data_IF_609952609806
#
_entry.id   IF_609952609806
#
_cell.length_a   1.000
_cell.length_b   1.000
_cell.length_c   1.000
_cell.angle_alpha   90.00
_cell.angle_beta   90.00
_cell.angle_gamma   90.00
#
_symmetry.space_group_name_H-M   'P 1'
#
loop_
_entity.id
_entity.type
_entity.pdbx_description
1 polymer ?
#
# COMPACT_ATOMS: atom_id res chain seq x y z
N UNK A 1 15.84 -1.80 -71.84
CA UNK A 1 14.76 -2.96 -70.87
C UNK A 1 15.67 -4.42 -70.74
N UNK A 2 15.25 -5.03 -69.40
CA UNK A 2 14.76 -4.69 -68.39
C UNK A 2 15.40 -4.62 -67.12
N UNK A 3 15.58 -3.92 -65.97
CA UNK A 3 16.21 -4.30 -64.79
C UNK A 3 15.04 -4.76 -64.02
N UNK A 4 14.03 -3.79 -64.21
CA UNK A 4 12.42 -4.02 -63.53
C UNK A 4 12.00 -5.58 -63.42
N UNK A 5 12.66 -6.81 -64.37
CA UNK A 5 12.27 -7.81 -64.86
C UNK A 5 13.03 -9.11 -63.48
N UNK A 6 14.15 -8.50 -63.18
CA UNK A 6 14.72 -9.73 -62.39
C UNK A 6 14.53 -9.17 -60.43
N UNK A 7 14.14 -8.13 -60.37
CA UNK A 7 13.14 -7.60 -59.38
C UNK A 7 12.14 -8.32 -58.65
N UNK A 8 11.87 -8.76 -60.13
CA UNK A 8 10.05 -9.73 -59.48
C UNK A 8 10.46 -11.31 -59.59
N UNK A 9 11.76 -11.70 -60.12
CA UNK A 9 12.34 -12.95 -59.55
C UNK A 9 12.67 -13.43 -58.60
N UNK A 10 12.95 -12.58 -56.68
CA UNK A 10 13.14 -12.61 -56.08
C UNK A 10 12.46 -12.08 -54.98
N UNK A 11 11.54 -11.55 -55.36
CA UNK A 11 10.11 -10.99 -54.46
C UNK A 11 10.23 -11.67 -53.31
N UNK A 12 10.06 -12.99 -53.12
CA UNK A 12 9.63 -13.57 -51.99
C UNK A 12 10.84 -13.58 -50.84
N UNK A 13 11.89 -13.66 -51.47
CA UNK A 13 13.29 -13.40 -50.33
C UNK A 13 13.41 -11.72 -50.20
N UNK A 14 12.81 -10.87 -51.02
CA UNK A 14 12.81 -9.61 -50.21
C UNK A 14 11.80 -9.69 -49.66
N UNK A 15 10.41 -10.27 -49.25
CA UNK A 15 9.43 -10.28 -48.85
C UNK A 15 9.98 -10.72 -47.42
N UNK A 16 10.55 -11.58 -46.99
CA UNK A 16 10.97 -12.44 -46.53
C UNK A 16 12.16 -11.62 -45.35
N UNK A 17 12.90 -10.66 -45.98
CA UNK A 17 14.22 -10.33 -45.39
C UNK A 17 13.01 -9.19 -44.89
N UNK A 18 12.65 -8.66 -45.35
CA UNK A 18 11.33 -7.08 -45.08
C UNK A 18 10.68 -7.42 -43.95
N UNK A 19 9.85 -8.73 -43.37
CA UNK A 19 9.03 -9.55 -42.93
C UNK A 19 10.16 -9.71 -41.31
N UNK A 20 11.59 -10.70 -42.08
CA UNK A 20 12.26 -10.35 -40.70
C UNK A 20 12.90 -8.99 -39.88
N UNK A 21 13.14 -8.24 -40.85
CA UNK A 21 13.27 -6.99 -40.13
C UNK A 21 12.47 -6.40 -39.60
N UNK A 22 11.19 -6.14 -40.03
CA UNK A 22 9.75 -5.79 -39.04
C UNK A 22 9.82 -6.72 -37.76
N UNK A 23 10.06 -8.25 -37.75
CA UNK A 23 10.05 -8.85 -36.76
C UNK A 23 10.69 -8.91 -35.67
N UNK A 24 12.29 -8.16 -36.35
CA UNK A 24 13.36 -7.98 -35.71
C UNK A 24 12.96 -7.17 -34.72
N UNK A 25 12.50 -5.80 -35.45
CA UNK A 25 12.04 -4.08 -34.98
C UNK A 25 11.05 -4.55 -33.68
N UNK A 26 10.32 -5.84 -34.08
CA UNK A 26 9.25 -5.44 -32.67
C UNK A 26 9.85 -6.48 -31.86
N UNK A 27 10.96 -7.03 -32.15
CA UNK A 27 11.62 -7.92 -30.85
C UNK A 27 12.84 -7.14 -30.39
N UNK A 28 13.39 -6.31 -30.97
CA UNK A 28 14.07 -4.96 -30.26
C UNK A 28 13.85 -4.03 -29.43
N UNK A 29 12.55 -3.71 -29.65
CA UNK A 29 11.65 -2.89 -28.90
C UNK A 29 10.83 -3.53 -27.49
N UNK A 30 10.63 -5.03 -27.89
CA UNK A 30 10.34 -5.60 -25.99
C UNK A 30 11.81 -5.71 -25.39
N UNK A 31 13.19 -5.21 -26.32
CA UNK A 31 14.17 -5.67 -25.22
C UNK A 31 15.23 -4.44 -25.15
N UNK A 32 14.45 -3.38 -25.88
CA UNK A 32 14.97 -2.08 -25.33
C UNK A 32 14.77 -1.30 -24.42
N UNK A 33 14.95 -2.12 -22.95
CA UNK A 33 16.04 -1.52 -22.61
C UNK A 33 16.04 -0.12 -21.37
N UNK A 34 14.46 0.31 -21.41
CA UNK A 34 14.38 1.15 -20.04
C UNK A 34 14.32 0.03 -19.23
N UNK A 35 15.20 -0.44 -18.30
CA UNK A 35 15.33 -1.47 -16.86
C UNK A 35 14.47 -1.13 -16.46
N UNK A 36 12.99 -1.57 -16.01
CA UNK A 36 12.84 -1.86 -15.11
C UNK A 36 13.60 -2.07 -13.86
N UNK A 37 13.92 -0.82 -13.33
CA UNK A 37 15.00 -1.02 -11.99
C UNK A 37 13.46 -1.82 -10.83
N UNK A 38 13.75 -3.21 -11.03
CA UNK A 38 12.84 -3.68 -10.01
C UNK A 38 13.36 -2.92 -9.02
N UNK A 39 12.56 -2.73 -8.26
CA UNK A 39 12.42 -1.75 -6.93
C UNK A 39 12.81 -2.79 -5.92
N UNK A 40 14.10 -2.76 -4.91
CA UNK A 40 14.22 -3.59 -3.83
C UNK A 40 12.80 -3.87 -3.34
N UNK A 41 12.49 -5.11 -2.88
CA UNK A 41 12.01 -5.48 -1.85
C UNK A 41 12.07 -4.81 -0.43
N UNK A 42 10.89 -4.42 -0.06
CA UNK A 42 11.17 -3.45 1.49
C UNK A 42 11.49 -4.41 2.55
N UNK A 43 11.11 -5.83 2.29
CA UNK A 43 11.72 -6.90 3.12
C UNK A 43 11.40 -7.96 2.75
N UNK A 44 11.74 -9.23 3.67
CA UNK A 44 11.03 -10.78 3.36
C UNK A 44 10.21 -11.26 4.38
N UNK A 45 9.30 -12.00 4.52
CA UNK A 45 8.54 -12.56 5.65
C UNK A 45 8.23 -13.65 5.12
N UNK A 46 8.81 -14.95 5.72
CA UNK A 46 8.32 -16.32 5.28
C UNK A 46 8.96 -16.75 3.79
N UNK A 47 10.31 -16.07 3.18
CA UNK A 47 10.54 -16.25 2.08
C UNK A 47 10.19 -15.58 1.15
N UNK A 48 9.12 -14.92 1.43
CA UNK A 48 8.43 -14.05 0.66
C UNK A 48 8.45 -12.46 0.58
N UNK A 49 9.04 -12.04 -0.80
CA UNK A 49 9.40 -10.53 -0.88
C UNK A 49 8.40 -9.95 -0.66
N UNK A 50 8.55 -8.65 0.00
CA UNK A 50 7.70 -7.52 -0.23
C UNK A 50 7.29 -6.46 -1.36
N UNK A 51 6.96 -6.35 -1.91
CA UNK A 51 7.16 -4.97 -2.79
C UNK A 51 6.73 -3.88 -2.09
N UNK A 52 7.90 -2.89 -2.51
CA UNK A 52 7.92 -1.73 -2.39
C UNK A 52 6.70 -0.82 -2.90
N UNK A 53 6.14 -1.60 -4.12
CA UNK A 53 5.39 -0.91 -4.65
C UNK A 53 3.31 -0.93 -4.07
N UNK A 54 3.74 -2.21 -3.92
CA UNK A 54 2.07 -2.39 -2.92
C UNK A 54 1.78 -2.13 -1.85
N UNK A 55 3.19 -1.69 -0.87
CA UNK A 55 3.28 -1.61 0.40
C UNK A 55 3.58 -0.08 0.13
N UNK A 56 3.56 1.02 -0.79
CA UNK A 56 2.78 2.14 -0.82
C UNK A 56 1.52 2.83 -1.27
N UNK A 57 1.40 1.42 -1.95
CA UNK A 57 0.02 1.99 -2.17
C UNK A 57 -0.94 1.55 -1.17
N UNK A 58 -0.29 0.33 -0.41
CA UNK A 58 -1.61 0.48 0.79
C UNK A 58 -1.56 1.91 2.30
N UNK A 59 -0.32 2.02 1.83
CA UNK A 59 -0.01 3.18 3.12
C UNK A 59 -0.64 4.43 2.59
N UNK A 60 -0.59 4.95 0.76
CA UNK A 60 -1.48 6.16 0.81
C UNK A 60 -2.79 5.63 0.71
N UNK A 61 -3.47 4.39 0.61
CA UNK A 61 -4.61 4.34 0.62
C UNK A 61 -5.02 4.09 2.46
N UNK A 62 -4.44 4.19 3.27
CA UNK A 62 -4.81 3.83 4.73
C UNK A 62 -4.71 5.57 4.69
N UNK A 63 -3.73 6.19 4.62
CA UNK A 63 -3.42 7.92 4.88
C UNK A 63 -4.46 8.60 4.49
N UNK A 64 -5.33 8.49 3.28
CA UNK A 64 -6.25 8.98 2.52
C UNK A 64 -8.04 8.39 3.43
N UNK A 65 -8.11 6.97 3.65
CA UNK A 65 -9.10 6.80 4.71
C UNK A 65 -9.00 6.85 5.76
N UNK A 66 -8.12 7.14 6.80
CA UNK A 66 -7.75 7.48 8.36
C UNK A 66 -7.71 8.59 8.66
N UNK A 67 -7.20 9.68 7.68
CA UNK A 67 -6.27 10.71 8.14
C UNK A 67 -5.08 10.51 8.87
N UNK A 68 -4.78 8.95 9.21
CA UNK A 68 -3.61 8.72 9.37
C UNK A 68 -2.14 9.21 8.86
N UNK A 69 -1.10 10.02 9.33
CA UNK A 69 0.25 10.44 8.60
C UNK A 69 1.42 9.74 9.12
N UNK A 70 2.42 9.90 8.11
CA UNK A 70 3.69 9.54 8.27
C UNK A 70 3.97 8.04 8.96
N UNK A 71 4.68 8.14 9.84
CA UNK A 71 5.14 7.01 10.18
C UNK A 71 4.28 5.91 11.14
N UNK A 72 3.06 6.29 11.49
CA UNK A 72 2.39 5.77 11.79
C UNK A 72 1.65 4.88 10.87
N UNK A 73 1.00 5.47 10.11
CA UNK A 73 0.60 4.56 8.27
C UNK A 73 1.32 3.64 8.16
N UNK A 74 3.09 4.00 7.85
CA UNK A 74 3.91 3.09 7.37
C UNK A 74 3.92 1.91 8.29
N UNK A 75 3.50 2.05 10.28
CA UNK A 75 3.84 1.02 10.79
C UNK A 75 2.71 0.47 10.97
N UNK A 76 1.73 0.71 10.64
CA UNK A 76 0.60 -0.24 10.51
C UNK A 76 0.15 -1.13 9.40
N UNK A 77 0.70 -0.53 8.00
CA UNK A 77 0.34 -1.45 7.23
C UNK A 77 1.77 -2.15 7.08
N UNK A 78 2.91 -2.21 7.89
CA UNK A 78 4.11 -2.96 7.87
C UNK A 78 3.45 -3.91 8.79
N UNK A 79 2.92 -3.99 10.06
CA UNK A 79 2.17 -4.91 10.63
C UNK A 79 1.49 -5.51 10.47
N UNK A 80 0.12 -4.91 9.78
CA UNK A 80 -0.87 -5.66 8.90
C UNK A 80 -0.32 -6.67 7.77
N UNK A 81 1.21 -6.35 7.11
CA UNK A 81 1.36 -7.25 5.92
C UNK A 81 2.03 -8.22 6.13
N UNK A 82 2.71 -8.19 8.04
CA UNK A 82 3.95 -8.90 8.60
C UNK A 82 2.68 -10.17 8.83
N UNK A 83 1.60 -9.90 9.48
CA UNK A 83 0.39 -10.26 10.11
C UNK A 83 -0.28 -11.28 9.17
N UNK A 84 -0.95 -10.74 8.21
CA UNK A 84 -0.87 -11.30 6.73
C UNK A 84 -0.43 -12.48 6.53
N UNK A 85 0.68 -12.52 5.88
CA UNK A 85 1.97 -12.97 5.55
C UNK A 85 2.21 -14.67 6.44
N UNK A 86 2.17 -14.03 7.73
CA UNK A 86 1.93 -14.94 8.55
C UNK A 86 1.05 -15.72 8.65
N UNK A 87 -0.16 -15.45 8.67
CA UNK A 87 -1.68 -16.21 9.09
C UNK A 87 -1.42 -16.67 7.53
N UNK A 88 -1.40 -16.32 6.64
CA UNK A 88 -1.82 -16.72 5.22
C UNK A 88 -0.91 -18.69 5.00
N UNK A 89 0.47 -18.37 5.36
CA UNK A 89 1.04 -19.08 5.72
C UNK A 89 0.65 -20.65 6.55
N UNK A 90 0.07 -20.10 7.93
CA UNK A 90 -0.84 -21.18 8.76
C UNK A 90 -1.66 -21.83 8.02
N UNK A 91 -2.35 -21.10 7.56
CA UNK A 91 -3.62 -21.13 6.78
C UNK A 91 -3.85 -22.12 5.99
N UNK A 92 -2.41 -21.88 4.90
CA UNK A 92 -1.69 -22.88 3.47
C UNK A 92 -1.60 -24.76 4.28
N UNK A 93 -0.65 -24.04 5.91
CA UNK A 93 -0.37 -25.28 6.55
C UNK A 93 -1.06 -26.23 7.02
N UNK A 94 -2.24 -25.76 7.48
CA UNK A 94 -3.11 -26.39 7.88
C UNK A 94 -4.40 -26.77 6.98
N UNK A 95 -4.63 -26.60 5.88
CA UNK A 95 -5.21 -26.73 5.20
C UNK A 95 -6.74 -25.88 5.30
N UNK A 96 -6.52 -24.71 5.84
CA UNK A 96 -7.80 -23.86 5.73
C UNK A 96 -8.49 -22.92 5.10
N UNK A 97 -9.42 -23.32 4.51
CA UNK A 97 -10.04 -22.12 3.49
C UNK A 97 -11.38 -22.05 3.31
N UNK A 98 -12.07 -20.75 3.34
CA UNK A 98 -13.25 -20.90 3.31
C UNK A 98 -13.83 -20.82 1.57
N UNK A 99 -15.15 -21.62 1.92
CA UNK A 99 -15.98 -21.57 1.18
C UNK A 99 -16.92 -20.39 0.80
N UNK A 100 -18.20 -20.97 -0.37
CA UNK A 100 -18.82 -19.89 -0.49
C UNK A 100 -19.78 -19.50 1.14
N UNK A 101 -19.99 -20.75 1.38
CA UNK A 101 -21.11 -20.61 2.50
C UNK A 101 -20.58 -19.50 4.00
N UNK A 102 -19.25 -19.68 3.61
CA UNK A 102 -18.77 -18.61 4.66
C UNK A 102 -18.70 -17.47 4.26
N UNK A 103 -18.95 -16.86 2.82
CA UNK A 103 -18.43 -15.83 2.21
C UNK A 103 -19.95 -15.11 2.61
N UNK A 104 -21.38 -15.70 2.26
CA UNK A 104 -22.64 -15.67 1.97
C UNK A 104 -22.70 -15.53 3.64
N UNK A 105 -22.02 -16.26 4.55
CA UNK A 105 -22.37 -15.74 6.44
C UNK A 105 -21.45 -14.37 6.20
N UNK A 106 -20.70 -14.03 5.80
CA UNK A 106 -20.32 -12.48 6.58
C UNK A 106 -20.98 -11.66 5.70
N UNK A 107 -21.57 -12.01 4.25
CA UNK A 107 -22.49 -11.11 3.73
C UNK A 107 -23.90 -10.57 4.22
N UNK A 108 -23.84 -12.01 4.69
CA UNK A 108 -25.21 -11.62 5.50
C UNK A 108 -25.50 -11.03 6.93
N UNK A 109 -24.13 -10.88 7.29
CA UNK A 109 -23.70 -10.00 8.86
C UNK A 109 -23.41 -8.88 8.87
N UNK A 110 -23.13 -9.06 7.46
CA UNK A 110 -22.37 -7.18 7.03
C UNK A 110 -23.90 -6.13 7.34
N UNK A 111 -24.33 -5.06 8.03
CA UNK A 111 -24.46 -3.97 7.58
C UNK A 111 -24.78 -3.62 6.47
N UNK A 112 -23.44 -3.88 5.47
CA UNK A 112 -23.28 -2.57 4.57
C UNK A 112 -24.07 -4.11 2.95
N UNK A 113 -24.28 -5.16 3.56
CA UNK A 113 -24.79 -5.81 2.53
C UNK A 113 -26.60 -6.42 2.78
N UNK A 114 -26.45 -6.40 3.93
CA UNK A 114 -28.08 -7.16 4.70
C UNK A 114 -28.60 -6.22 5.17
N UNK A 115 -28.62 -4.69 4.37
CA UNK A 115 -29.26 -3.76 4.94
C UNK A 115 -29.85 -3.32 3.48
N UNK A 116 -28.63 -3.36 2.27
CA UNK A 116 -29.02 -2.56 1.40
C UNK A 116 -30.36 -3.20 1.10
N UNK A 117 -31.65 -2.56 0.31
CA UNK A 117 -32.78 -3.18 -0.43
C UNK A 117 -32.53 -3.35 -1.69
N UNK A 118 -31.78 -3.91 -2.23
CA UNK A 118 -31.24 -4.21 -3.48
C UNK A 118 -31.28 -5.60 -2.85
N UNK A 119 -30.73 -6.12 -2.01
CA UNK A 119 -30.14 -7.36 -1.55
C UNK A 119 -31.37 -8.22 -0.95
N UNK A 120 -32.32 -7.67 -0.61
CA UNK A 120 -33.67 -8.01 0.94
C UNK A 120 -34.88 -8.74 -0.37
N UNK A 121 -35.19 -9.68 0.28
CA UNK A 121 -36.16 -10.62 -0.27
C UNK A 121 -37.74 -9.77 0.23
N UNK A 122 -38.76 -10.23 -0.16
CA UNK A 122 -40.49 -9.50 0.10
C UNK A 122 -40.60 -9.02 1.59
N UNK A 123 -39.79 -10.65 2.73
CA UNK A 123 -39.64 -10.36 4.02
C UNK A 123 -38.61 -9.54 4.46
N UNK A 124 -38.13 -8.94 3.92
CA UNK A 124 -36.48 -7.96 4.48
C UNK A 124 -35.87 -9.03 4.86
N UNK A 125 -35.53 -9.83 4.27
CA UNK A 125 -34.41 -10.79 4.46
C UNK A 125 -33.00 -10.78 3.26
N UNK A 126 -32.10 -10.99 3.76
CA UNK A 126 -31.12 -11.06 3.36
C UNK A 126 -30.73 -12.27 2.28
N UNK A 127 -30.99 -11.77 0.65
CA UNK A 127 -30.85 -12.79 -0.27
C UNK A 127 -29.58 -12.82 -1.36
N UNK A 128 -28.80 -14.15 -1.26
CA UNK A 128 -27.23 -14.00 -2.19
C UNK A 128 -27.47 -13.68 -2.90
N UNK A 129 -28.68 -14.35 -3.78
CA UNK A 129 -28.32 -14.47 -5.52
C UNK A 129 -28.88 -13.26 -5.96
N UNK A 130 -29.55 -12.20 -5.34
CA UNK A 130 -29.29 -10.93 -5.93
C UNK A 130 -28.39 -10.17 -6.05
N UNK A 131 -27.58 -10.50 -4.82
CA UNK A 131 -25.98 -10.09 -4.72
C UNK A 131 -25.14 -10.58 -5.98
N UNK A 132 -25.69 -11.91 -6.05
CA UNK A 132 -24.32 -12.66 -7.11
C UNK A 132 -24.99 -12.29 -8.40
N UNK A 133 -25.93 -11.80 -8.62
CA UNK A 133 -26.86 -11.30 -9.82
C UNK A 133 -26.19 -10.21 -10.76
N UNK A 134 -25.65 -9.24 -9.44
CA UNK A 134 -25.18 -7.95 -9.49
C UNK A 134 -23.92 -7.88 -9.71
N UNK A 135 -23.00 -8.61 -9.12
CA UNK A 135 -21.83 -8.84 -9.52
C UNK A 135 -21.63 -9.48 -10.55
N UNK A 136 -22.34 -10.36 -11.65
CA UNK A 136 -22.14 -11.40 -12.31
C UNK A 136 -22.44 -10.18 -13.97
N UNK A 137 -23.47 -9.15 -13.53
CA UNK A 137 -23.87 -8.18 -14.49
C UNK A 137 -22.38 -6.99 -14.39
N UNK A 138 -21.60 -6.83 -13.40
CA UNK A 138 -20.61 -5.22 -13.33
C UNK A 138 -19.45 -6.22 -14.13
N UNK A 139 -19.87 -7.48 -14.37
CA UNK A 139 -18.30 -7.82 -15.21
C UNK A 139 -18.66 -7.42 -16.71
N UNK A 140 -19.45 -7.04 -16.91
CA UNK A 140 -20.47 -6.23 -18.41
C UNK A 140 -20.39 -4.65 -18.56
N UNK A 141 -20.97 -4.87 -17.33
CA UNK A 141 -21.72 -2.87 -17.15
C UNK A 141 -20.79 -2.38 -16.24
N UNK A 142 -19.79 -2.85 -15.33
CA UNK A 142 -19.24 -2.07 -14.64
C UNK A 142 -17.73 -3.05 -14.04
N UNK A 143 -16.54 -2.64 -15.41
CA UNK A 143 -15.53 -3.61 -14.94
C UNK A 143 -14.49 -3.40 -13.62
N UNK A 144 -14.98 -1.86 -13.63
CA UNK A 144 -14.18 -1.32 -12.31
C UNK A 144 -14.41 -1.81 -10.43
N UNK A 145 -15.90 -1.50 -10.96
CA UNK A 145 -16.76 -2.30 -9.44
C UNK A 145 -16.37 -3.53 -9.50
N UNK A 146 -16.52 -4.30 -11.12
CA UNK A 146 -16.19 -5.87 -10.38
C UNK A 146 -14.56 -6.62 -9.70
N UNK A 147 -13.34 -5.50 -10.13
CA UNK A 147 -12.18 -5.34 -9.79
C UNK A 147 -12.28 -4.86 -8.26
N UNK A 148 -13.11 -3.88 -7.70
CA UNK A 148 -13.29 -3.67 -6.68
C UNK A 148 -13.86 -4.72 -5.80
N UNK A 149 -14.65 -5.34 -6.64
CA UNK A 149 -15.56 -6.54 -5.61
C UNK A 149 -14.50 -7.84 -5.42
N UNK A 150 -13.79 -8.14 -6.77
CA UNK A 150 -12.85 -9.30 -6.47
C UNK A 150 -11.80 -8.77 -5.02
N UNK A 151 -11.47 -7.68 -4.85
CA UNK A 151 -10.68 -7.20 -3.58
C UNK A 151 -11.11 -7.55 -2.53
N UNK A 152 -12.23 -6.69 -2.45
CA UNK A 152 -13.12 -7.21 -0.98
C UNK A 152 -13.45 -8.22 -0.80
N UNK A 153 -13.52 -9.54 -1.98
CA UNK A 153 -14.08 -10.45 -1.75
C UNK A 153 -12.65 -11.49 -0.97
N UNK A 154 -11.44 -11.09 -1.26
CA UNK A 154 -9.87 -11.79 -1.23
C UNK A 154 -9.61 -10.97 0.40
N UNK A 155 -10.50 -9.75 0.62
CA UNK A 155 -10.40 -9.52 2.32
C UNK A 155 -10.81 -10.40 3.38
N UNK A 156 -12.18 -10.57 2.87
CA UNK A 156 -13.50 -11.22 3.45
C UNK A 156 -13.30 -12.89 3.53
N UNK A 157 -12.44 -13.41 2.38
CA UNK A 157 -11.89 -14.62 2.41
C UNK A 157 -10.57 -14.89 3.33
N UNK A 158 -9.93 -13.77 3.43
CA UNK A 158 -8.86 -13.69 4.82
C UNK A 158 -9.68 -13.80 6.37
N UNK A 159 -10.30 -12.92 6.58
CA UNK A 159 -10.88 -13.23 7.56
C UNK A 159 -11.60 -13.91 8.22
N UNK A 160 -11.97 -14.58 7.26
CA UNK A 160 -12.64 -16.19 7.42
C UNK A 160 -11.91 -17.08 8.09
N UNK A 161 -11.30 -17.58 7.03
CA UNK A 161 -9.76 -17.92 7.39
C UNK A 161 -8.82 -18.05 8.76
N UNK A 162 -8.84 -16.69 8.55
CA UNK A 162 -8.37 -16.29 10.49
C UNK A 162 -9.40 -16.78 11.41
N UNK A 163 -10.98 -16.79 11.10
CA UNK A 163 -11.69 -16.69 12.55
C UNK A 163 -11.78 -17.93 12.30
N UNK A 164 -11.60 -19.29 11.32
CA UNK A 164 -11.55 -20.77 11.13
C UNK A 164 -10.74 -21.12 11.94
N UNK A 165 -9.36 -20.14 11.54
CA UNK A 165 -8.25 -21.02 12.21
C UNK A 165 -8.40 -21.40 13.52
N UNK A 166 -8.36 -19.51 14.32
CA UNK A 166 -8.57 -19.56 15.93
C UNK A 166 -9.62 -20.27 16.21
N UNK A 167 -10.99 -20.06 15.70
CA UNK A 167 -12.09 -21.46 16.35
C UNK A 167 -11.06 -22.57 16.56
N UNK A 168 -10.49 -23.21 15.40
CA UNK A 168 -9.68 -24.35 15.20
C UNK A 168 -9.10 -24.64 16.68
N UNK A 169 -7.84 -23.62 16.58
CA UNK A 169 -7.02 -23.56 17.61
C UNK A 169 -7.47 -23.47 19.32
N UNK A 170 -8.55 -22.95 19.26
CA UNK A 170 -9.68 -22.42 20.75
C UNK A 170 -10.32 -24.15 20.88
N UNK A 171 -10.78 -24.87 19.98
CA UNK A 171 -11.71 -25.81 20.45
C UNK A 171 -10.54 -26.52 20.29
N UNK A 172 -9.70 -27.09 20.06
CA UNK A 172 -8.06 -27.89 20.28
C UNK A 172 -7.82 -27.48 21.40
N UNK A 173 -8.05 -26.42 22.35
CA UNK A 173 -7.67 -26.28 23.44
C UNK A 173 -8.29 -26.96 24.58
N UNK A 174 -7.98 -27.85 25.12
CA UNK A 174 -8.86 -29.11 25.87
C UNK A 174 -8.72 -28.70 27.43
N UNK A 175 -9.27 -28.73 28.76
CA UNK A 175 -9.48 -28.56 29.68
C UNK A 175 -9.37 -30.15 30.58
N UNK A 176 -9.06 -30.05 31.96
CA UNK A 176 -9.06 -31.09 32.41
C UNK A 176 -10.15 -30.58 33.88
N UNK A 177 -10.79 -31.62 34.40
CA UNK A 177 -11.49 -31.62 35.51
C UNK A 177 -10.29 -31.03 36.97
N UNK A 178 -9.30 -31.11 36.82
CA UNK A 178 -8.31 -30.92 37.70
C UNK A 178 -8.18 -29.15 37.49
N UNK A 179 -8.07 -28.90 36.05
CA UNK A 179 -7.95 -27.50 35.94
C UNK A 179 -8.85 -26.50 36.09
N UNK A 180 -10.09 -27.01 36.18
CA UNK A 180 -11.92 -26.47 36.13
C UNK A 180 -11.64 -26.28 38.21
N UNK A 181 -11.19 -27.45 39.09
CA UNK A 181 -11.44 -27.86 40.63
C UNK A 181 -9.94 -26.62 40.78
N UNK A 182 -8.77 -26.11 40.34
CA UNK A 182 -7.71 -25.17 40.55
C UNK A 182 -8.16 -23.78 40.24
N UNK A 183 -8.98 -23.62 39.39
CA UNK A 183 -9.59 -22.39 38.92
C UNK A 183 -10.71 -21.67 39.79
N UNK A 184 -11.70 -22.75 40.35
CA UNK A 184 -12.38 -22.41 41.04
C UNK A 184 -11.95 -22.29 42.63
N UNK A 185 -10.88 -23.27 42.78
CA UNK A 185 -10.23 -22.71 44.29
C UNK A 185 -9.65 -21.42 44.50
N UNK A 186 -8.90 -21.00 43.09
CA UNK A 186 -8.29 -19.72 42.95
C UNK A 186 -9.30 -18.47 43.01
N UNK A 187 -10.51 -18.75 42.34
CA UNK A 187 -11.17 -17.43 42.37
C UNK A 187 -11.97 -17.18 43.76
N UNK A 188 -12.32 -18.82 44.14
CA UNK A 188 -13.08 -18.56 45.59
C UNK A 188 -12.42 -18.32 47.31
N UNK A 189 -10.96 -19.43 46.44
CA UNK A 189 -10.42 -19.38 47.87
C UNK A 189 -9.49 -17.99 48.37
N UNK A 190 -10.31 -17.08 48.95
CA UNK A 190 -9.89 -15.78 49.28
C UNK A 190 -8.89 -16.00 50.46
N UNK A 191 -7.75 -15.94 50.72
CA UNK A 191 -7.22 -15.58 52.04
C UNK A 191 -6.81 -13.98 52.09
N UNK A 192 -6.51 -13.53 53.31
CA UNK A 192 -6.15 -12.54 53.71
C UNK A 192 -4.90 -12.32 54.14
N UNK A 193 -4.25 -11.43 53.57
CA UNK A 193 -2.46 -11.92 54.24
C UNK A 193 -2.28 -10.75 54.11
N UNK A 194 -1.39 -10.15 56.06
CA UNK A 194 -1.16 -9.27 56.12
C UNK A 194 0.73 -9.48 55.48
N UNK A 195 1.52 -8.35 55.17
CA UNK A 195 2.63 -8.69 54.98
C UNK A 195 3.32 -7.16 55.09
N UNK A 196 5.01 -6.99 55.74
CA UNK A 196 5.36 -5.78 55.26
C UNK A 196 5.92 -6.01 54.02
N UNK A 197 5.89 -4.66 53.05
CA UNK A 197 6.80 -4.99 52.23
C UNK A 197 7.73 -3.67 52.12
N UNK A 198 9.02 -3.83 52.38
CA UNK A 198 9.92 -2.64 52.35
C UNK A 198 10.59 -2.41 51.01
N UNK A 199 10.39 -1.25 50.32
CA UNK A 199 10.12 -0.96 49.29
C UNK A 199 11.98 -0.91 48.84
N UNK A 200 12.53 -1.26 47.64
CA UNK A 200 14.29 -0.84 47.35
C UNK A 200 13.93 0.44 47.87
N UNK A 201 13.16 1.50 47.11
CA UNK A 201 13.50 2.56 47.16
C UNK A 201 12.98 3.59 48.95
N UNK A 202 12.95 2.49 49.84
CA UNK A 202 13.53 2.92 51.26
C UNK A 202 14.73 3.41 51.48
N UNK A 203 15.45 2.54 50.69
CA UNK A 203 17.08 2.89 51.04
C UNK A 203 17.56 3.88 49.90
N UNK A 204 18.16 5.12 50.82
CA UNK A 204 19.00 6.05 50.14
C UNK A 204 20.19 5.80 49.19
N UNK A 205 20.38 6.05 48.06
CA UNK A 205 21.48 5.77 46.88
C UNK A 205 22.70 5.89 47.57
N UNK A 206 22.73 7.06 48.47
CA UNK A 206 23.83 7.88 49.17
C UNK A 206 24.82 7.04 49.98
N UNK A 207 23.67 5.62 50.55
CA UNK A 207 24.09 4.45 51.56
C UNK A 207 25.05 3.39 50.61
N UNK A 208 24.75 3.49 49.20
CA UNK A 208 25.23 2.52 48.29
C UNK A 208 26.15 2.91 47.44
N UNK A 209 27.13 2.06 47.91
CA UNK A 209 28.46 2.28 46.52
C UNK A 209 28.69 2.02 45.49
N UNK A 210 28.45 1.69 44.36
CA UNK A 210 28.42 0.77 43.34
C UNK A 210 29.80 0.92 43.05
N UNK A 211 30.58 -0.04 42.49
CA UNK A 211 31.90 -0.31 41.88
C UNK A 211 31.40 -0.34 40.37
N UNK A 212 32.11 -0.38 39.40
CA UNK A 212 31.74 -0.69 38.20
C UNK A 212 32.44 -2.11 37.93
N UNK A 213 33.38 -3.06 38.81
CA UNK A 213 33.41 -4.28 38.94
C UNK A 213 32.06 -5.04 39.28
N UNK A 214 31.15 -4.49 39.75
CA UNK A 214 29.93 -5.45 40.58
C UNK A 214 28.88 -5.33 39.29
N UNK A 215 28.76 -3.84 39.00
CA UNK A 215 28.05 -4.04 38.00
C UNK A 215 28.31 -5.09 36.40
N UNK A 216 29.70 -5.20 36.10
CA UNK A 216 30.26 -6.11 35.12
C UNK A 216 29.64 -7.38 35.53
N UNK A 217 30.03 -7.68 36.65
CA UNK A 217 29.55 -9.08 36.86
C UNK A 217 28.58 -9.28 36.94
N UNK A 218 27.56 -8.42 37.23
CA UNK A 218 26.16 -9.20 37.64
C UNK A 218 25.58 -8.51 35.96
N UNK A 219 26.26 -8.27 34.75
CA UNK A 219 25.91 -7.76 33.51
C UNK A 219 26.38 -9.52 32.99
N UNK A 220 27.73 -9.59 33.41
CA UNK A 220 27.95 -10.93 32.99
C UNK A 220 27.10 -12.12 33.55
N UNK A 221 26.37 -12.19 34.56
CA UNK A 221 26.07 -13.33 34.95
C UNK A 221 24.37 -13.13 34.49
N UNK A 222 23.68 -12.42 34.16
CA UNK A 222 22.23 -12.18 33.84
C UNK A 222 22.65 -11.95 32.46
N UNK A 223 23.08 -12.05 31.16
CA UNK A 223 24.17 -11.59 30.25
C UNK A 223 22.21 -11.89 29.15
N UNK A 224 21.19 -13.02 29.80
CA UNK A 224 20.29 -12.82 28.59
C UNK A 224 19.23 -11.58 28.32
N UNK A 225 19.13 -10.66 29.76
CA UNK A 225 18.40 -9.39 30.12
C UNK A 225 19.38 -8.27 29.54
N UNK A 226 20.54 -8.45 29.35
CA UNK A 226 21.29 -7.42 28.87
C UNK A 226 21.53 -7.58 27.18
N UNK A 227 20.76 -8.37 26.60
CA UNK A 227 21.43 -8.84 25.15
C UNK A 227 20.14 -7.43 24.20
N UNK A 228 20.86 -6.80 23.66
CA UNK A 228 21.07 -5.78 22.75
C UNK A 228 20.53 -6.02 20.85
N UNK A 229 19.54 -5.88 20.63
CA UNK A 229 19.12 -6.27 19.57
C UNK A 229 19.77 -5.63 18.72
N UNK A 230 20.17 -6.04 17.48
CA UNK A 230 21.25 -5.58 16.65
C UNK A 230 20.67 -4.33 15.87
N UNK A 231 21.60 -3.16 16.66
CA UNK A 231 21.73 -1.62 15.75
C UNK A 231 22.49 -1.78 14.85
N UNK A 232 22.42 -0.77 13.50
CA UNK A 232 23.41 0.01 12.51
C UNK A 232 23.62 1.09 13.01
N UNK A 233 24.67 1.69 12.89
CA UNK A 233 24.92 3.29 12.62
C UNK A 233 24.69 3.88 11.07
N UNK A 234 23.63 4.28 11.37
CA UNK A 234 23.72 5.04 9.74
C UNK A 234 23.98 6.64 9.45
N UNK A 235 25.34 6.88 9.00
CA UNK A 235 25.82 8.08 8.65
C UNK A 235 25.51 8.88 7.34
N UNK A 236 24.93 9.75 7.16
CA UNK A 236 24.07 10.15 5.60
C UNK A 236 24.80 11.74 5.76
N UNK A 237 25.10 12.08 4.31
CA UNK A 237 24.85 13.71 3.88
C UNK A 237 23.95 14.27 3.08
N UNK A 238 22.99 15.26 3.84
CA UNK A 238 21.98 15.88 3.08
C UNK A 238 22.14 16.75 2.03
N UNK A 239 22.11 16.62 0.41
CA UNK A 239 22.57 18.01 -0.28
C UNK A 239 21.25 18.63 -0.36
N UNK A 240 20.86 19.84 0.45
CA UNK A 240 19.74 20.69 -0.11
C UNK A 240 19.78 21.52 -1.43
N UNK A 241 18.88 20.96 -2.56
CA UNK A 241 19.02 21.53 -3.60
C UNK A 241 18.16 22.85 -3.44
N UNK A 242 18.64 23.66 -3.57
CA UNK A 242 17.80 25.08 -3.68
C UNK A 242 17.88 25.67 -4.77
N UNK A 243 16.98 25.95 -5.87
CA UNK A 243 17.11 27.41 -6.87
C UNK A 243 18.55 27.98 -6.22
N UNK A 244 18.89 28.18 -7.78
CA UNK A 244 20.37 29.21 -7.85
C UNK A 244 19.28 30.51 -7.96
N UNK A 245 20.86 31.53 -7.80
CA UNK A 245 20.15 33.08 -8.25
C UNK A 245 19.96 33.06 -9.71
N UNK A 246 20.55 32.59 -10.68
CA UNK A 246 20.01 32.23 -12.04
C UNK A 246 19.19 32.02 -12.50
N UNK A 247 18.05 30.62 -11.57
CA UNK A 247 16.73 29.94 -11.68
C UNK A 247 15.87 31.12 -11.17
N UNK A 248 16.28 31.42 -9.90
CA UNK A 248 15.07 32.52 -9.24
C UNK A 248 15.30 33.63 -10.32
N UNK A 249 16.26 34.42 -11.44
CA UNK A 249 16.40 35.68 -12.42
C UNK A 249 15.81 35.18 -13.47
N UNK A 250 15.61 33.86 -13.94
CA UNK A 250 15.50 33.19 -14.91
C UNK A 250 13.82 33.10 -14.82
N UNK A 251 13.23 32.56 -13.74
CA UNK A 251 11.97 32.30 -13.27
C UNK A 251 11.34 33.81 -12.88
N UNK A 252 11.70 34.55 -12.45
CA UNK A 252 11.39 35.98 -12.42
C UNK A 252 10.95 36.67 -13.60
N UNK A 253 12.05 36.39 -14.80
CA UNK A 253 12.10 37.08 -15.96
C UNK A 253 10.45 36.36 -16.81
N UNK A 254 10.59 35.50 -16.74
CA UNK A 254 9.92 34.50 -17.16
C UNK A 254 8.41 35.37 -16.65
N UNK A 255 8.16 35.46 -15.76
CA UNK A 255 6.92 35.85 -14.80
C UNK A 255 6.53 37.65 -15.19
N UNK A 256 7.46 38.45 -15.42
CA UNK A 256 7.57 39.43 -15.65
C UNK A 256 6.72 39.54 -16.68
N UNK A 257 7.39 38.66 -17.96
CA UNK A 257 7.19 38.55 -19.45
C UNK A 257 5.63 38.44 -19.33
N UNK A 258 5.04 37.88 -18.65
CA UNK A 258 3.45 38.02 -18.50
C UNK A 258 2.49 39.39 -18.39
N UNK A 259 3.92 40.36 -17.80
CA UNK A 259 3.04 41.82 -17.42
C UNK A 259 2.55 42.52 -18.68
N UNK A 260 3.51 42.39 -19.65
CA UNK A 260 3.71 42.92 -21.04
C UNK A 260 2.76 42.29 -22.08
N UNK A 261 1.73 42.73 -22.71
CA UNK A 261 1.16 42.19 -23.48
C UNK A 261 1.96 41.79 -24.99
N UNK A 262 1.88 40.33 -25.65
CA UNK A 262 2.46 40.21 -26.68
C UNK A 262 2.20 40.52 -27.89
N UNK A 263 2.70 40.87 -29.25
CA UNK A 263 2.16 40.89 -30.08
C UNK A 263 2.16 39.34 -31.13
N UNK A 264 1.56 38.47 -31.39
CA UNK A 264 1.65 37.08 -32.04
C UNK A 264 1.38 37.11 -33.19
N UNK A 265 1.84 36.33 -34.12
CA UNK A 265 1.49 36.83 -35.60
C UNK A 265 0.26 35.13 -35.69
N UNK A 266 -0.67 35.11 -35.84
CA UNK A 266 -1.74 34.39 -35.96
C UNK A 266 -1.80 33.64 -37.35
N UNK A 267 -0.95 32.57 -37.87
CA UNK A 267 -1.39 32.06 -38.99
C UNK A 267 -2.91 31.34 -39.37
N UNK A 268 -3.41 31.70 -38.92
CA UNK A 268 -4.89 31.31 -38.99
C UNK A 268 -5.85 32.40 -39.86
N UNK A 269 -5.32 33.59 -38.79
CA UNK A 269 -6.25 34.91 -39.47
C UNK A 269 -5.15 36.13 -40.03
N UNK A 270 -3.78 35.53 -40.02
CA UNK A 270 -3.02 35.92 -41.08
C UNK A 270 -3.02 37.55 -40.48
N UNK A 271 -3.01 38.27 -39.62
CA UNK A 271 -2.59 39.28 -38.87
C UNK A 271 -2.15 38.71 -37.56
N UNK A 272 -1.72 40.47 -36.79
CA UNK A 272 -0.64 40.37 -35.64
C UNK A 272 -1.81 39.85 -34.74
N UNK A 273 -2.15 39.47 -33.69
CA UNK A 273 -2.50 39.95 -32.94
C UNK A 273 -2.16 40.16 -31.63
N UNK A 274 -2.53 41.26 -30.68
CA UNK A 274 -2.26 41.15 -29.23
C UNK A 274 -2.91 40.57 -28.50
N UNK A 275 -1.62 39.98 -28.14
CA UNK A 275 -2.40 38.22 -26.44
C UNK A 275 -2.18 39.34 -25.40
N UNK A 276 -3.22 39.44 -24.35
CA UNK A 276 -3.58 40.24 -23.27
C UNK A 276 -2.53 39.65 -22.47
N UNK A 277 -2.01 40.68 -21.35
CA UNK A 277 -0.92 40.55 -20.84
C UNK A 277 -1.92 40.49 -19.19
N UNK A 278 -1.53 39.47 -18.19
CA UNK A 278 -2.04 39.19 -16.55
C UNK A 278 -3.19 41.08 -16.36
N UNK A 279 -2.20 41.60 -16.66
CA UNK A 279 -2.97 43.16 -16.36
C UNK A 279 -4.12 43.66 -16.92
N UNK A 280 -4.25 42.93 -18.44
CA UNK A 280 -5.02 43.32 -19.25
C UNK A 280 -6.10 42.50 -19.78
N UNK A 281 -5.65 41.49 -19.22
CA UNK A 281 -6.99 40.14 -19.35
C UNK A 281 -8.21 40.27 -18.85
N UNK A 282 -9.60 40.17 -19.65
CA UNK A 282 -10.36 40.24 -19.05
C UNK A 282 -11.14 39.12 -18.95
N UNK A 283 -10.42 37.80 -18.98
CA UNK A 283 -10.62 36.35 -18.70
C UNK A 283 -9.39 35.48 -17.97
N UNK A 284 -9.54 36.34 -15.93
CA UNK A 284 -8.65 35.66 -15.83
C UNK A 284 -8.45 34.29 -15.88
N UNK A 285 -9.04 33.08 -15.67
CA UNK A 285 -9.59 31.83 -15.58
C UNK A 285 -8.67 31.47 -17.04
N UNK A 286 -9.28 31.25 -18.09
CA UNK A 286 -8.07 31.36 -19.20
C UNK A 286 -6.94 32.02 -19.75
N UNK A 287 -6.65 33.15 -19.18
CA UNK A 287 -5.15 33.40 -19.07
C UNK A 287 -4.31 32.76 -18.42
N UNK A 288 -5.15 32.31 -16.88
CA UNK A 288 -3.77 31.47 -16.30
C UNK A 288 -3.56 29.57 -16.65
N UNK A 289 -5.23 29.09 -17.08
CA UNK A 289 -5.28 28.17 -17.39
C UNK A 289 -4.38 27.56 -18.84
N UNK A 290 -4.21 28.84 -19.36
CA UNK A 290 -3.25 28.94 -20.70
C UNK A 290 -1.95 28.83 -20.29
N UNK A 291 -1.59 29.64 -19.19
CA UNK A 291 0.02 29.86 -18.85
C UNK A 291 0.68 28.83 -17.56
N UNK A 292 -0.52 27.99 -16.98
CA UNK A 292 -0.33 27.06 -15.60
C UNK A 292 -0.68 26.06 -16.55
N UNK A 293 0.56 24.89 -15.51
CA UNK A 293 0.60 23.50 -15.70
C UNK A 293 -0.67 23.29 -14.66
N UNK A 294 -1.36 23.76 -13.61
CA UNK A 294 -2.16 23.71 -12.84
C UNK A 294 -3.44 24.50 -13.06
N UNK A 295 -4.52 23.98 -13.22
CA UNK A 295 -5.53 24.90 -13.47
C UNK A 295 -6.26 25.85 -12.52
N UNK A 296 -6.48 27.12 -12.85
CA UNK A 296 -6.93 28.20 -12.04
C UNK A 296 -8.34 27.16 -11.19
N UNK A 297 -8.06 27.13 -9.53
CA UNK A 297 -9.00 26.44 -9.32
C UNK A 297 -9.96 27.69 -8.09
N UNK A 298 -11.13 28.16 -8.50
CA UNK A 298 -11.55 29.28 -8.15
C UNK A 298 -12.47 29.22 -6.96
#
# INVERSE_FOLDING_TARGET
MAILGSLRKNSVVLITVIGMALFAFVISGVFDGKGYTSQDPIGMVNDQDLSIEEFRNQVDFLERSYNLSGMNAVNSVWDQTVRNLILKNQFELSGVDSGKDHLEYILSQNPSFNSEPSFLNDAKIFEIEKFIDLIVEYKTTNPDAYEQWKKQESIFQSQSNEKIYFDLISSGINFSYKDGEFEYLLQNDRVDIEYVQIPYSSIPDSLVKLKNSDVQKYIKSNHTDFKIDASRSIEYVLFEEKPSIEDENETKSFLESFLVEKKEYNDISKQEETIPSLLTAKNLTEFINQNSEIKFDS
#
